data_IF_571360976284
#
_entry.id   IF_571360976284
#
_cell.length_a   1.000
_cell.length_b   1.000
_cell.length_c   1.000
_cell.angle_alpha   90.00
_cell.angle_beta   90.00
_cell.angle_gamma   90.00
#
_symmetry.space_group_name_H-M   'P 1'
#
loop_
_entity.id
_entity.type
_entity.pdbx_description
1 polymer ?
#
# COMPACT_ATOMS: atom_id res chain seq x y z
N UNK A 1 -15.10 -1.89 -5.95
CA UNK A 1 -13.82 -1.19 -5.63
C UNK A 1 -12.73 -1.70 -4.74
N UNK A 2 -11.37 -0.96 -5.23
CA UNK A 2 -10.30 -1.63 -4.50
C UNK A 2 -9.60 -0.84 -4.27
N UNK A 3 -8.68 -0.40 -3.12
CA UNK A 3 -7.73 0.30 -2.64
C UNK A 3 -6.76 -0.24 -2.60
N UNK A 4 -5.77 0.71 -3.34
CA UNK A 4 -3.95 0.02 -2.83
C UNK A 4 -3.19 0.92 -2.61
N UNK A 5 -1.97 1.14 -1.92
CA UNK A 5 -1.36 2.17 -1.67
C UNK A 5 -0.43 1.33 -1.38
N UNK A 6 1.15 2.09 -1.03
CA UNK A 6 2.10 1.62 0.00
C UNK A 6 2.62 2.43 1.04
N UNK A 7 3.08 2.17 1.85
CA UNK A 7 3.33 2.56 3.26
C UNK A 7 4.31 2.80 3.46
N UNK A 8 4.74 3.87 3.93
CA UNK A 8 6.64 4.65 4.01
C UNK A 8 6.76 5.06 5.78
N UNK A 9 7.69 4.99 5.81
CA UNK A 9 7.54 5.08 7.74
C UNK A 9 7.25 6.24 7.99
N UNK A 10 7.09 7.55 6.98
CA UNK A 10 6.90 8.91 7.18
C UNK A 10 5.34 9.26 6.25
N UNK A 11 4.79 8.08 5.82
CA UNK A 11 3.72 8.59 5.02
C UNK A 11 2.93 7.14 4.43
N UNK A 12 1.74 7.52 3.98
CA UNK A 12 0.98 6.45 2.87
C UNK A 12 1.34 7.20 2.07
N UNK A 13 1.88 6.63 0.96
CA UNK A 13 2.25 6.36 -0.85
C UNK A 13 1.51 5.88 -1.69
N UNK A 14 1.80 6.32 -3.47
CA UNK A 14 0.91 5.57 -4.11
C UNK A 14 -0.55 5.56 -4.03
N UNK A 15 -1.37 6.04 -3.33
CA UNK A 15 -2.84 5.24 -3.29
C UNK A 15 -3.91 5.52 -4.64
N UNK A 16 -3.92 4.25 -5.10
CA UNK A 16 -4.99 4.35 -6.31
C UNK A 16 -6.08 3.64 -5.85
N UNK A 17 -7.07 4.15 -6.53
CA UNK A 17 -8.73 3.30 -6.57
C UNK A 17 -8.86 2.64 -7.81
N UNK A 18 -9.16 0.78 -7.78
CA UNK A 18 -9.58 0.58 -9.07
C UNK A 18 -11.24 0.03 -8.51
N UNK A 19 -11.72 -0.11 -9.84
CA UNK A 19 -13.24 -0.53 -9.83
C UNK A 19 -13.28 -1.80 -10.48
N UNK A 20 -13.42 -2.42 -9.20
CA UNK A 20 -13.29 -4.11 -9.42
C UNK A 20 -11.78 -4.57 -8.56
N UNK A 21 -12.34 -6.35 -8.33
CA UNK A 21 -11.00 -7.05 -8.00
C UNK A 21 -9.95 -6.79 -8.59
N UNK A 22 -8.55 -6.47 -7.76
CA UNK A 22 -7.26 -6.86 -8.03
C UNK A 22 -6.68 -8.37 -9.20
N UNK A 23 -6.11 -8.18 -10.11
CA UNK A 23 -5.28 -9.12 -10.65
C UNK A 23 -3.76 -9.00 -10.83
N UNK A 24 -3.10 -9.49 -11.42
CA UNK A 24 -1.51 -9.38 -11.76
C UNK A 24 -1.44 -8.60 -12.86
N UNK A 25 -2.52 -8.51 -13.76
CA UNK A 25 -2.10 -6.95 -14.83
C UNK A 25 -2.33 -5.93 -14.51
N UNK A 26 -3.63 -5.90 -13.22
CA UNK A 26 -3.75 -4.54 -12.41
C UNK A 26 -2.53 -4.32 -11.59
N UNK A 27 -2.13 -4.94 -11.21
CA UNK A 27 -1.00 -5.06 -10.32
C UNK A 27 -0.06 -4.51 -10.68
N UNK A 28 0.07 -4.67 -11.71
CA UNK A 28 1.66 -4.47 -12.56
C UNK A 28 1.43 -3.07 -13.05
N UNK A 29 -0.10 -2.95 -13.29
CA UNK A 29 -0.20 -1.67 -14.39
C UNK A 29 -0.10 -0.55 -12.91
N UNK A 30 -0.64 -0.91 -11.72
CA UNK A 30 -0.52 0.14 -10.67
C UNK A 30 1.17 0.30 -10.33
N UNK A 31 1.79 -0.89 -9.75
CA UNK A 31 3.31 -0.42 -9.53
C UNK A 31 4.17 0.05 -11.27
N UNK A 32 3.72 -0.13 -12.12
CA UNK A 32 4.84 0.64 -13.51
C UNK A 32 4.18 2.36 -12.93
N UNK A 33 2.92 2.54 -13.56
CA UNK A 33 2.24 4.00 -13.13
C UNK A 33 2.63 4.76 -11.91
N UNK A 34 2.36 3.95 -10.89
CA UNK A 34 2.07 4.78 -9.46
C UNK A 34 2.96 4.22 -8.70
N UNK A 35 3.29 3.42 -8.26
CA UNK A 35 4.50 2.98 -7.52
C UNK A 35 6.04 3.23 -7.93
N UNK A 36 6.20 2.83 -8.73
CA UNK A 36 7.73 2.69 -9.17
C UNK A 36 8.23 4.34 -9.40
N UNK A 37 7.31 5.29 -9.45
CA UNK A 37 7.80 6.54 -9.90
C UNK A 37 8.02 7.23 -8.56
N UNK A 38 7.34 6.47 -7.33
CA UNK A 38 7.70 6.93 -6.32
C UNK A 38 8.28 6.55 -5.27
N UNK A 39 9.58 5.68 -6.26
CA UNK A 39 10.76 4.87 -5.99
C UNK A 39 11.91 5.29 -5.30
N UNK A 40 12.58 5.49 -4.99
CA UNK A 40 14.52 5.72 -5.32
C UNK A 40 15.39 4.46 -5.25
N UNK A 41 16.59 4.35 -5.38
CA UNK A 41 17.45 3.30 -5.54
C UNK A 41 17.96 3.16 -3.83
N UNK A 42 17.95 1.76 -3.90
CA UNK A 42 18.09 0.95 -2.38
C UNK A 42 16.79 0.76 -2.01
N UNK A 43 15.90 1.37 -1.97
CA UNK A 43 14.55 1.35 -1.66
C UNK A 43 13.66 -0.21 -1.92
N UNK A 44 13.22 -0.67 -0.76
CA UNK A 44 12.75 -2.24 -0.56
C UNK A 44 11.08 -1.87 -0.90
N UNK A 45 10.34 -2.66 -1.64
CA UNK A 45 9.06 -2.68 -1.49
C UNK A 45 8.63 -4.39 -1.02
N UNK A 46 8.09 -3.84 0.16
CA UNK A 46 7.66 -5.51 1.09
C UNK A 46 6.41 -5.86 0.59
N UNK A 47 5.96 -7.05 0.06
CA UNK A 47 4.98 -7.50 -0.37
C UNK A 47 4.06 -8.74 0.48
N UNK A 48 2.72 -8.60 0.27
CA UNK A 48 2.37 -9.93 0.92
C UNK A 48 2.94 -11.00 -0.55
N UNK A 49 2.61 -12.15 0.03
CA UNK A 49 2.62 -13.54 -1.28
C UNK A 49 1.23 -13.42 -1.77
N UNK A 50 0.61 -12.80 -2.19
CA UNK A 50 -0.49 -12.86 -3.05
C UNK A 50 0.23 -12.86 -4.57
N UNK A 51 -0.88 -14.13 -5.66
CA UNK A 51 -0.24 -14.46 -6.65
C UNK A 51 -0.43 -13.45 -7.21
N UNK A 52 -1.21 -12.23 -7.38
CA UNK A 52 -0.73 -11.04 -8.36
C UNK A 52 0.56 -10.46 -8.24
N UNK A 53 0.85 -10.46 -7.11
CA UNK A 53 2.06 -9.11 -6.72
C UNK A 53 3.10 -10.10 -6.86
N UNK A 54 3.32 -11.19 -8.30
CA UNK A 54 4.35 -12.47 -8.13
C UNK A 54 4.51 -11.93 -10.05
N UNK A 55 3.77 -11.01 -10.55
CA UNK A 55 4.43 -10.16 -11.91
C UNK A 55 5.60 -9.91 -12.45
N UNK A 56 6.36 -10.45 -13.15
CA UNK A 56 8.05 -10.43 -13.81
C UNK A 56 8.27 -8.82 -14.10
N UNK A 57 6.63 -8.16 -14.97
CA UNK A 57 6.94 -7.12 -15.49
C UNK A 57 6.95 -6.53 -14.27
N UNK A 58 6.07 -6.46 -13.09
CA UNK A 58 6.01 -5.49 -11.91
C UNK A 58 7.67 -5.71 -10.95
N UNK A 59 8.38 -6.54 -11.06
CA UNK A 59 9.52 -6.83 -10.59
C UNK A 59 10.46 -6.02 -11.75
N UNK A 60 10.34 -5.96 -12.96
CA UNK A 60 11.34 -5.27 -13.86
C UNK A 60 11.24 -3.83 -13.44
N UNK A 61 9.91 -3.40 -13.18
CA UNK A 61 9.68 -1.74 -12.77
C UNK A 61 10.00 -1.57 -11.82
N UNK A 62 10.22 -2.01 -10.69
CA UNK A 62 10.66 -1.74 -9.24
C UNK A 62 12.09 -2.34 -9.65
N UNK A 63 12.66 -2.99 -10.14
CA UNK A 63 14.36 -2.75 -10.04
C UNK A 63 14.97 -1.55 -11.21
N UNK A 64 13.82 -1.56 -12.46
CA UNK A 64 14.23 -0.08 -13.16
C UNK A 64 14.24 1.42 -12.61
N UNK A 65 14.18 1.08 -11.14
CA UNK A 65 14.31 2.49 -10.02
C UNK A 65 15.75 2.17 -9.11
N UNK A 66 16.10 0.98 -9.54
CA UNK A 66 17.32 0.74 -8.63
C UNK A 66 16.88 0.18 -7.30
N UNK A 67 15.67 -0.47 -7.07
CA UNK A 67 14.63 -1.00 -5.96
C UNK A 67 14.79 -2.43 -5.73
N UNK A 68 14.51 -3.03 -4.89
CA UNK A 68 14.24 -4.35 -4.57
C UNK A 68 13.04 -4.32 -4.15
N UNK A 69 12.39 -5.73 -4.46
CA UNK A 69 11.20 -6.40 -3.75
C UNK A 69 11.41 -7.54 -3.07
N UNK A 70 10.86 -7.82 -1.66
CA UNK A 70 11.02 -8.89 -1.01
C UNK A 70 9.69 -9.36 -0.54
N UNK A 71 9.32 -10.47 -0.37
CA UNK A 71 8.09 -10.97 0.18
C UNK A 71 8.03 -11.74 1.40
N UNK A 72 6.69 -11.22 2.23
CA UNK A 72 6.66 -11.94 3.65
C UNK A 72 6.72 -13.33 3.83
N UNK A 73 6.70 -13.84 4.79
CA UNK A 73 6.46 -15.41 4.80
C UNK A 73 4.82 -15.76 4.89
N UNK A 74 4.49 -16.89 3.95
CA UNK A 74 3.18 -17.04 4.19
C UNK A 74 2.75 -16.86 5.70
N UNK A 75 1.28 -16.61 5.44
CA UNK A 75 0.16 -16.10 6.52
C UNK A 75 0.86 -14.90 7.65
N UNK A 76 1.92 -14.09 7.24
CA UNK A 76 2.35 -13.07 8.32
C UNK A 76 1.78 -11.88 8.00
N UNK A 77 0.31 -11.46 8.18
CA UNK A 77 -0.09 -10.29 8.52
C UNK A 77 0.76 -9.25 9.18
N UNK A 78 0.78 -10.15 10.77
CA UNK A 78 1.18 -9.23 11.45
C UNK A 78 3.10 -8.27 11.24
N UNK A 79 3.48 -8.82 10.12
CA UNK A 79 4.96 -8.52 9.38
C UNK A 79 4.62 -7.50 8.64
N UNK A 80 3.34 -6.96 7.94
CA UNK A 80 2.64 -6.16 7.42
C UNK A 80 2.47 -5.05 7.95
N UNK A 81 3.31 -4.06 8.06
CA UNK A 81 2.25 -2.50 8.79
C UNK A 81 1.39 -1.90 8.58
N UNK A 82 1.00 -2.22 6.98
CA UNK A 82 -0.25 -1.46 5.95
C UNK A 82 -1.34 -2.10 6.36
N UNK A 83 -1.41 -3.06 7.14
CA UNK A 83 -2.53 -3.65 7.49
C UNK A 83 -3.31 -2.51 8.31
N UNK A 84 -2.40 -2.20 9.24
CA UNK A 84 -2.60 -1.82 10.46
C UNK A 84 -3.77 -0.18 9.74
N UNK A 85 -3.19 0.50 8.74
CA UNK A 85 -3.54 1.66 7.86
C UNK A 85 -4.75 1.20 7.56
N UNK A 86 -5.07 -0.07 6.63
CA UNK A 86 -6.36 -0.15 6.20
C UNK A 86 -7.23 -0.67 7.17
N UNK A 87 -7.18 -1.09 8.61
CA UNK A 87 -7.89 -1.27 9.46
C UNK A 87 -8.78 0.04 10.10
N UNK A 88 -7.64 0.90 10.06
CA UNK A 88 -8.20 2.62 10.75
C UNK A 88 -9.08 2.87 9.74
N UNK A 89 -8.34 3.25 7.84
CA UNK A 89 -9.12 3.98 6.89
C UNK A 89 -10.27 2.77 6.64
N UNK A 90 -10.91 1.36 6.95
CA UNK A 90 -12.11 0.96 7.12
C UNK A 90 -13.02 1.35 8.25
N UNK A 91 -12.29 1.11 9.56
CA UNK A 91 -13.72 2.10 10.38
C UNK A 91 -13.40 4.08 10.11
N UNK A 92 -12.86 4.93 9.87
CA UNK A 92 -12.89 5.60 9.31
C UNK A 92 -14.30 6.32 8.18
N UNK A 93 -13.54 5.15 7.07
CA UNK A 93 -15.11 5.02 6.07
C UNK A 93 -16.02 4.68 6.40
N UNK A 94 -16.19 3.63 7.38
CA UNK A 94 -17.37 3.34 7.83
C UNK A 94 -18.31 4.17 8.57
N UNK A 95 -17.65 4.91 9.22
CA UNK A 95 -18.05 6.65 10.43
C UNK A 95 -19.15 7.01 9.00
N UNK A 96 -17.96 7.51 7.59
CA UNK A 96 -18.45 8.74 6.81
C UNK A 96 -19.58 8.44 6.22
N UNK A 97 -19.59 6.79 6.26
CA UNK A 97 -21.09 6.57 5.41
C UNK A 97 -21.48 7.14 3.87
N UNK A 98 -20.43 7.16 2.82
CA UNK A 98 -20.56 7.83 1.57
C UNK A 98 -21.04 6.98 0.89
N UNK A 99 -22.21 7.84 0.14
CA UNK A 99 -23.52 6.86 -0.82
C UNK A 99 -23.71 7.17 -2.40
N UNK A 100 -22.32 7.33 -2.50
CA UNK A 100 -22.08 7.02 -4.03
C UNK A 100 -20.55 6.47 -4.52
N UNK A 101 -20.10 6.29 -5.44
CA UNK A 101 -18.15 5.39 -6.18
C UNK A 101 -17.92 7.00 -6.06
N UNK A 102 -18.11 8.15 -6.28
CA UNK A 102 -17.13 9.24 -6.52
C UNK A 102 -16.73 9.64 -4.95
N UNK A 103 -17.98 9.89 -4.24
CA UNK A 103 -18.29 10.45 -2.82
C UNK A 103 -17.37 9.23 -1.95
N UNK A 104 -17.11 8.06 -2.30
CA UNK A 104 -16.15 7.26 -1.50
C UNK A 104 -14.61 7.73 -2.24
N UNK A 105 -14.29 7.62 -3.40
CA UNK A 105 -13.25 7.85 -3.86
C UNK A 105 -12.44 9.49 -3.38
N UNK A 106 -13.70 10.35 -3.23
CA UNK A 106 -13.21 11.50 -2.40
C UNK A 106 -12.71 11.33 -1.11
N UNK A 107 -13.61 10.89 -0.23
CA UNK A 107 -13.37 10.53 0.99
C UNK A 107 -12.15 9.83 1.35
N UNK A 108 -11.74 8.77 0.89
CA UNK A 108 -10.49 7.88 0.89
C UNK A 108 -9.35 8.72 0.55
N UNK A 109 -9.23 9.90 -0.46
CA UNK A 109 -8.07 10.74 -0.68
C UNK A 109 -7.99 11.56 1.16
N UNK A 110 -9.27 12.18 0.86
CA UNK A 110 -9.52 13.07 2.47
C UNK A 110 -9.11 12.71 3.71
N UNK A 111 -9.46 11.34 3.94
CA UNK A 111 -8.87 10.55 5.01
C UNK A 111 -7.39 10.28 5.21
N UNK A 112 -7.08 10.31 3.98
CA UNK A 112 -5.27 9.66 4.24
C UNK A 112 -4.63 10.51 4.71
N UNK A 113 -5.02 12.18 4.85
CA UNK A 113 -4.32 13.09 5.54
C UNK A 113 -5.13 12.83 7.17
N UNK A 114 -5.39 12.00 7.59
CA UNK A 114 -5.58 11.67 8.84
C UNK A 114 -4.32 10.74 9.51
N UNK A 115 -3.48 10.20 8.36
CA UNK A 115 -1.78 9.58 8.81
C UNK A 115 -0.93 10.31 9.08
N UNK A 116 -1.06 10.83 10.23
CA UNK A 116 0.70 11.52 10.16
C UNK A 116 2.12 10.29 10.30
N UNK A 117 2.85 11.28 10.11
CA UNK A 117 4.23 10.70 9.97
C UNK A 117 4.23 9.65 11.11
N UNK A 118 4.12 10.16 12.47
CA UNK A 118 4.46 9.53 13.73
C UNK A 118 3.85 8.17 13.79
N UNK A 119 2.36 8.45 13.21
CA UNK A 119 1.79 7.19 12.88
C UNK A 119 1.89 6.18 12.29
N UNK A 120 2.60 7.17 11.06
CA UNK A 120 2.94 5.87 10.05
C UNK A 120 4.08 5.13 10.59
N UNK A 121 5.33 5.97 11.46
CA UNK A 121 5.90 4.83 12.20
C UNK A 121 5.86 3.99 13.36
N UNK A 122 5.19 4.72 13.47
CA UNK A 122 4.23 3.84 14.69
C UNK A 122 3.72 2.22 14.68
N UNK A 123 2.81 2.21 13.08
CA UNK A 123 2.92 1.03 12.56
C UNK A 123 4.03 -0.19 11.98
N UNK A 124 5.59 0.94 11.47
CA UNK A 124 6.58 -0.10 11.51
C UNK A 124 7.18 -0.46 12.85
N UNK A 125 7.17 0.41 13.75
CA UNK A 125 7.69 -0.32 15.45
C UNK A 125 6.86 -1.64 15.42
N UNK A 126 5.25 -1.86 15.83
CA UNK A 126 4.49 -2.48 16.13
C UNK A 126 4.72 -3.38 14.93
N UNK A 127 5.24 -3.51 14.02
CA UNK A 127 5.16 -4.67 12.63
C UNK A 127 6.91 -4.88 12.57
N UNK A 128 7.66 -4.73 14.16
CA UNK A 128 8.98 -5.67 14.27
C UNK A 128 9.79 -4.62 13.32
N UNK A 129 10.02 -3.74 12.50
CA UNK A 129 11.00 -3.26 11.40
C UNK A 129 11.72 -2.15 12.38
N UNK A 130 11.50 -1.61 13.44
CA UNK A 130 12.56 -1.22 14.11
C UNK A 130 12.96 -1.36 15.88
N UNK A 131 14.19 -1.71 15.69
CA UNK A 131 14.72 -2.04 17.26
C UNK A 131 14.36 -0.96 18.44
N UNK A 132 13.10 -1.49 18.92
CA UNK A 132 13.43 -0.95 20.41
C UNK A 132 14.78 -0.56 21.53
#
# INVERSE_FOLDING_TARGET
>A
MTFIAALRHDRISAPWVIDGPINGELFTLYVEKVLAPTLAPGEIVVLDNLGSHKGKAARQAIRARGAHRIFLPPYSPDLNPIEQVFAKLKHLMRAAEPRDVEATWRKVGELLDLFSEAECTNYFKNSGYVSV
#
